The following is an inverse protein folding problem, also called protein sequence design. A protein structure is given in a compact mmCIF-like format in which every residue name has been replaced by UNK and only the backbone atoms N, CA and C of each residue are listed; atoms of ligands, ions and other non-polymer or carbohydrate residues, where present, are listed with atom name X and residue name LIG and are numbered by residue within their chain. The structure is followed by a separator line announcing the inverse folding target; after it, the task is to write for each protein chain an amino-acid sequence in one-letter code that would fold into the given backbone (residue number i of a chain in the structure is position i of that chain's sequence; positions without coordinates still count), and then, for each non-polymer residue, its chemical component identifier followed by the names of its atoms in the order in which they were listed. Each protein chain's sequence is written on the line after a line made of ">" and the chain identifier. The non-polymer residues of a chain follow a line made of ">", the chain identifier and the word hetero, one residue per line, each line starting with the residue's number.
data_IF_696161436929
#
_entry.id   IF_696161436929
#
_cell.length_a   1.000
_cell.length_b   1.000
_cell.length_c   1.000
_cell.angle_alpha   90.00
_cell.angle_beta   90.00
_cell.angle_gamma   90.00
#
_symmetry.space_group_name_H-M   'P 1'
#
loop_
_entity.id
_entity.type
_entity.pdbx_description
1 polymer ?
#
# COMPACT_ATOMS: atom_id res chain seq x y z
N UNK A 1 -0.06 -14.14 1.44
CA UNK A 1 -0.51 -13.93 0.47
C UNK A 1 -1.20 -15.01 -0.81
N UNK A 2 -0.87 -16.13 -0.29
CA UNK A 2 -2.25 -16.99 -1.23
C UNK A 2 -3.81 -16.61 -0.73
N UNK A 3 -3.85 -15.97 -0.08
CA UNK A 3 -5.74 -15.55 0.16
C UNK A 3 -5.78 -14.46 -0.61
N UNK A 4 -4.78 -13.84 -0.24
CA UNK A 4 -5.18 -12.45 -1.31
C UNK A 4 -5.46 -13.18 -2.94
N UNK A 5 -4.73 -13.91 -3.89
CA UNK A 5 -5.19 -14.73 -4.70
C UNK A 5 -5.83 -15.01 -4.79
N UNK A 6 -6.23 -15.97 -3.91
CA UNK A 6 -8.02 -16.66 -3.69
C UNK A 6 -9.10 -15.90 -3.79
N UNK A 7 -8.46 -14.93 -3.04
CA UNK A 7 -9.85 -14.10 -2.75
C UNK A 7 -10.23 -13.70 -3.70
N UNK A 8 -9.60 -12.96 -4.60
CA UNK A 8 -9.71 -12.50 -6.23
C UNK A 8 -9.83 -13.04 -7.33
N UNK A 9 -10.30 -14.23 -7.39
CA UNK A 9 -10.14 -15.26 -7.80
C UNK A 9 -8.95 -15.57 -9.30
N UNK A 10 -7.55 -15.18 -8.63
CA UNK A 10 -6.69 -14.71 -9.45
C UNK A 10 -6.07 -16.25 -10.01
N UNK A 11 -6.23 -16.38 -11.31
CA UNK A 11 -5.71 -17.77 -11.82
C UNK A 11 -3.91 -17.79 -12.30
N UNK A 12 -3.48 -16.46 -11.54
CA UNK A 12 -1.73 -17.14 -12.49
C UNK A 12 -1.25 -17.00 -11.41
N UNK A 13 -0.01 -17.72 -11.88
CA UNK A 13 0.82 -18.37 -11.05
C UNK A 13 1.61 -17.64 -9.52
N UNK A 14 1.76 -17.67 -8.99
CA UNK A 14 2.16 -17.75 -7.42
C UNK A 14 3.55 -16.29 -7.54
N UNK A 15 4.42 -16.87 -8.98
CA UNK A 15 5.73 -15.79 -8.77
C UNK A 15 5.51 -14.18 -9.44
N UNK A 16 4.32 -13.98 -9.74
CA UNK A 16 4.25 -12.70 -9.84
C UNK A 16 4.53 -11.28 -9.18
N UNK A 17 4.06 -11.82 -7.61
CA UNK A 17 3.96 -11.04 -6.62
C UNK A 17 5.83 -10.07 -6.33
N UNK A 18 6.65 -10.44 -6.94
CA UNK A 18 7.65 -10.11 -6.91
C UNK A 18 8.24 -8.71 -6.58
N UNK A 19 8.09 -7.95 -5.84
CA UNK A 19 9.29 -6.78 -5.49
C UNK A 19 8.50 -5.34 -5.68
N UNK A 20 7.15 -5.11 -6.35
CA UNK A 20 7.08 -3.85 -6.58
C UNK A 20 6.62 -3.21 -5.33
N UNK A 21 5.58 -3.84 -4.51
CA UNK A 21 4.78 -3.54 -3.35
C UNK A 21 2.88 -3.27 -4.00
N UNK A 22 2.85 -3.05 -5.24
CA UNK A 22 1.62 -2.64 -6.05
C UNK A 22 1.38 -4.01 -6.84
N UNK A 23 -0.19 -3.99 -7.04
CA UNK A 23 -0.15 -5.03 -7.81
C UNK A 23 -2.05 -4.39 -8.21
N UNK A 24 -2.25 -4.83 -9.64
CA UNK A 24 -3.74 -4.43 -9.84
C UNK A 24 -4.01 -5.67 -10.85
N UNK A 25 -5.59 -5.53 -10.78
CA UNK A 25 -6.37 -6.67 -11.57
C UNK A 25 -7.23 -6.78 -11.36
N UNK A 26 -8.18 -6.31 -13.07
CA UNK A 26 -8.97 -5.80 -13.52
C UNK A 26 -9.50 -4.15 -12.52
N UNK A 27 -10.33 -4.34 -12.35
CA UNK A 27 -10.37 -2.67 -11.24
C UNK A 27 -10.01 -2.48 -9.93
N UNK A 28 -9.02 -3.52 -9.92
CA UNK A 28 -8.52 -3.19 -8.40
C UNK A 28 -7.32 -3.37 -8.25
N UNK A 29 -6.70 -2.33 -7.44
CA UNK A 29 -5.46 -2.41 -7.09
C UNK A 29 -5.13 -2.68 -5.67
N UNK A 30 -4.06 -3.32 -5.76
CA UNK A 30 -3.57 -3.53 -4.34
C UNK A 30 -2.15 -3.22 -3.87
N UNK A 31 -2.34 -2.63 -2.44
CA UNK A 31 -0.99 -2.06 -2.39
C UNK A 31 -0.58 -2.56 -0.61
N UNK A 32 0.50 -3.34 -0.86
CA UNK A 32 1.12 -3.79 0.07
C UNK A 32 2.28 -3.18 0.93
N UNK A 33 1.80 -2.73 1.61
CA UNK A 33 2.76 -1.59 2.67
C UNK A 33 3.85 -2.03 3.60
N UNK A 34 4.81 -1.71 3.90
CA UNK A 34 5.48 -1.76 5.16
C UNK A 34 5.74 -0.91 5.93
N UNK A 35 5.32 -0.58 7.11
CA UNK A 35 5.63 0.67 7.86
C UNK A 35 7.09 0.95 7.84
N UNK A 36 7.91 -0.60 8.73
CA UNK A 36 9.54 -0.22 8.84
C UNK A 36 10.25 -1.32 7.88
N UNK A 37 11.06 -0.01 7.25
CA UNK A 37 11.94 -0.68 6.29
C UNK A 37 13.36 -1.16 7.00
N UNK A 38 13.57 -2.46 5.97
CA UNK A 38 15.85 -3.06 6.41
C UNK A 38 16.03 -1.63 5.63
N UNK A 39 17.26 -1.91 6.79
CA UNK A 39 18.35 -0.47 6.23
C UNK A 39 19.07 -0.68 4.83
N UNK A 40 18.68 -1.40 4.33
CA UNK A 40 19.03 -1.77 2.73
C UNK A 40 18.10 -1.02 1.94
N UNK A 41 16.65 -0.63 2.30
CA UNK A 41 15.43 -0.21 1.54
C UNK A 41 15.65 0.48 0.98
N UNK A 42 14.96 1.63 0.22
CA UNK A 42 14.21 2.29 -0.71
C UNK A 42 13.77 3.34 0.46
N UNK A 43 14.27 4.67 1.13
CA UNK A 43 13.76 5.47 2.34
C UNK A 43 12.07 5.86 1.64
N UNK A 44 11.10 4.89 1.69
CA UNK A 44 10.12 5.67 1.66
C UNK A 44 9.54 6.03 3.00
N UNK A 45 8.43 7.02 2.37
CA UNK A 45 8.21 7.69 4.29
C UNK A 45 6.73 7.12 4.70
N UNK A 46 6.05 5.90 3.96
CA UNK A 46 5.14 4.92 4.49
C UNK A 46 4.74 4.91 6.55
N UNK A 47 3.52 5.59 6.32
CA UNK A 47 3.12 5.75 7.89
C UNK A 47 1.23 6.30 7.98
N UNK A 48 0.96 5.20 8.98
CA UNK A 48 -0.42 5.83 9.19
C UNK A 48 -0.48 7.27 10.20
N UNK A 49 -1.28 7.79 9.61
CA UNK A 49 -1.19 9.77 10.14
C UNK A 49 -2.30 9.34 11.18
N UNK A 50 -3.58 8.63 10.75
CA UNK A 50 -4.50 8.48 11.89
C UNK A 50 -5.05 6.92 11.89
N UNK A 51 -6.17 6.09 12.89
CA UNK A 51 -6.60 5.56 12.65
C UNK A 51 -7.58 5.50 11.28
N UNK A 52 -7.44 6.45 10.15
CA UNK A 52 -7.84 6.59 9.01
C UNK A 52 -7.33 7.71 8.23
N UNK A 53 -6.20 7.60 8.24
CA UNK A 53 -5.66 8.25 7.14
C UNK A 53 -4.25 7.47 6.79
N UNK A 54 -3.66 7.44 5.97
CA UNK A 54 -2.32 6.41 5.55
C UNK A 54 -1.75 7.70 4.62
N UNK A 55 -0.64 7.38 4.87
CA UNK A 55 0.80 8.70 3.93
C UNK A 55 1.50 7.20 3.45
N UNK A 56 1.35 7.24 1.83
CA UNK A 56 2.25 6.10 1.46
C UNK A 56 3.00 6.84 -0.08
N UNK A 57 4.14 6.08 -0.11
CA UNK A 57 5.22 6.77 -1.28
C UNK A 57 5.08 5.64 -1.87
N UNK A 58 4.56 5.87 -3.50
CA UNK A 58 4.62 4.74 -4.67
C UNK A 58 5.43 4.50 -5.13
N UNK A 59 5.64 3.30 -5.74
CA UNK A 59 7.26 2.64 -5.90
C UNK A 59 7.61 3.80 -7.49
N UNK A 60 8.97 3.66 -7.72
CA UNK A 60 9.54 4.69 -8.62
C UNK A 60 9.09 4.45 -10.07
N UNK A 61 8.58 3.15 -9.97
CA UNK A 61 8.31 2.67 -11.56
C UNK A 61 6.94 3.40 -11.87
N UNK A 62 6.15 4.04 -10.94
CA UNK A 62 4.99 4.49 -10.85
C UNK A 62 5.09 6.16 -11.73
N UNK A 63 4.12 6.07 -12.78
CA UNK A 63 4.57 7.59 -13.50
C UNK A 63 3.19 8.56 -13.24
N UNK A 64 3.86 9.89 -13.02
CA UNK A 64 2.91 10.67 -12.27
C UNK A 64 1.46 11.23 -13.45
N UNK A 65 1.73 10.96 -14.24
CA UNK A 65 1.25 11.64 -15.22
C UNK A 65 0.10 10.56 -16.54
N UNK A 66 0.66 9.30 -16.41
CA UNK A 66 0.19 8.15 -17.39
C UNK A 66 0.58 6.79 -16.41
N UNK A 67 -0.64 5.75 -16.10
CA UNK A 67 -0.69 4.86 -15.84
C UNK A 67 -0.85 4.20 -14.26
N UNK A 68 -0.12 4.30 -13.45
CA UNK A 68 -0.23 3.86 -12.23
C UNK A 68 -0.51 5.08 -11.14
N UNK A 69 0.12 6.37 -11.27
CA UNK A 69 -0.31 7.21 -10.47
C UNK A 69 -1.60 8.22 -11.13
N UNK A 70 -1.88 8.14 -12.05
CA UNK A 70 -3.16 8.78 -12.73
C UNK A 70 -4.34 7.99 -12.33
N UNK A 71 -4.01 6.24 -12.22
CA UNK A 71 -4.73 5.91 -12.31
C UNK A 71 -5.32 5.63 -10.71
N UNK A 72 -4.45 6.15 -9.46
CA UNK A 72 -4.68 5.91 -8.33
C UNK A 72 -5.09 7.41 -8.13
N UNK A 73 -4.81 8.31 -8.58
CA UNK A 73 -5.50 9.97 -8.26
C UNK A 73 -6.53 10.30 -8.78
N UNK A 74 -7.40 9.48 -10.14
CA UNK A 74 -8.45 9.38 -10.67
C UNK A 74 -9.59 7.93 -10.33
N UNK A 75 -9.21 7.27 -9.79
CA UNK A 75 -9.59 6.00 -9.56
C UNK A 75 -11.06 5.49 -9.39
N UNK A 76 -11.51 7.14 -8.10
CA UNK A 76 -12.82 7.07 -8.18
C UNK A 76 -13.92 7.09 -9.24
N UNK A 77 -13.16 7.93 -10.35
CA UNK A 77 -13.95 8.49 -11.55
C UNK A 77 -14.01 7.07 -12.42
N UNK A 78 -12.44 6.27 -12.21
CA UNK A 78 -11.92 4.94 -13.50
C UNK A 78 -12.87 3.81 -12.62
N UNK A 79 -13.83 3.76 -11.63
CA UNK A 79 -14.21 3.01 -11.09
C UNK A 79 -13.27 1.87 -10.44
N UNK A 80 -11.98 2.19 -9.98
CA UNK A 80 -10.75 1.58 -9.44
C UNK A 80 -10.78 1.51 -7.74
N UNK A 81 -10.67 0.50 -7.49
CA UNK A 81 -10.68 0.20 -6.06
C UNK A 81 -9.26 -0.01 -5.30
N UNK A 82 -8.67 0.70 -4.48
CA UNK A 82 -7.67 0.57 -3.37
C UNK A 82 -7.41 0.04 -2.79
N UNK A 83 -7.43 -1.40 -2.63
CA UNK A 83 -7.12 -2.50 -1.05
C UNK A 83 -5.45 -2.00 -0.58
N UNK A 84 -5.84 -1.94 1.09
CA UNK A 84 -4.56 -1.25 1.36
C UNK A 84 -4.34 -2.72 2.44
N UNK A 85 -3.11 -3.35 2.03
CA UNK A 85 -2.71 -4.74 2.90
C UNK A 85 -1.27 -3.53 3.59
N UNK A 86 -1.61 -3.68 4.93
CA UNK A 86 -0.09 -3.21 6.03
C UNK A 86 0.74 -4.00 6.86
N UNK A 87 1.67 -4.40 6.91
CA UNK A 87 2.60 -4.59 7.87
C UNK A 87 3.97 -3.52 8.36
N UNK A 88 3.86 -3.66 9.79
CA UNK A 88 4.66 -2.88 10.42
C UNK A 88 6.04 -3.46 9.77
N UNK A 89 6.54 -4.91 10.42
CA UNK A 89 8.00 -5.07 10.05
C UNK A 89 8.09 -6.42 8.64
N UNK A 90 8.81 -6.74 7.87
CA UNK A 90 9.03 -7.80 6.70
C UNK A 90 8.92 -9.39 7.66
N UNK A 91 10.09 -8.58 9.02
CA UNK A 91 10.31 -9.75 9.17
C UNK A 91 10.58 -9.86 10.81
N UNK A 92 9.82 -10.52 11.89
CA UNK A 92 10.33 -10.87 13.24
C UNK A 92 10.93 -11.80 13.70
N UNK A 93 12.22 -11.88 14.37
CA UNK A 93 13.08 -13.00 14.83
C UNK A 93 13.04 -14.60 13.48
N UNK A 94 13.56 -13.61 12.15
CA UNK A 94 13.29 -14.36 10.98
C UNK A 94 12.30 -14.95 10.52
N UNK A 95 11.08 -14.62 11.51
CA UNK A 95 9.82 -14.82 10.76
C UNK A 95 8.99 -13.94 9.63
N UNK A 96 8.98 -14.53 8.79
CA UNK A 96 8.05 -13.04 7.72
C UNK A 96 6.80 -13.34 8.40
N UNK A 97 6.75 -11.63 8.64
CA UNK A 97 5.33 -11.41 9.57
C UNK A 97 3.88 -11.15 8.01
N UNK A 98 2.71 -11.26 8.32
CA UNK A 98 1.64 -11.41 7.28
C UNK A 98 1.39 -9.91 7.58
N UNK A 99 0.41 -9.97 6.08
CA UNK A 99 0.09 -8.28 6.11
C UNK A 99 -1.85 -8.29 6.52
N UNK A 100 -2.26 -7.11 6.97
CA UNK A 100 -3.06 -7.02 7.54
C UNK A 100 -3.90 -6.39 6.60
N UNK A 101 -5.39 -6.34 6.20
CA UNK A 101 -6.20 -5.94 5.24
C UNK A 101 -6.97 -4.92 6.16
N UNK A 102 -6.69 -3.62 5.99
CA UNK A 102 -6.72 -2.12 6.92
C UNK A 102 -8.08 -1.52 6.25
N UNK A 103 -8.59 -2.05 4.82
CA UNK A 103 -9.84 -1.38 4.19
C UNK A 103 -9.27 -0.57 3.03
N UNK A 104 -10.43 -0.16 2.39
CA UNK A 104 -10.41 0.80 0.85
C UNK A 104 -10.00 1.68 0.91
N UNK A 105 -8.78 2.53 0.23
CA UNK A 105 -8.36 4.00 0.56
C UNK A 105 -9.27 4.55 -0.58
N UNK A 106 -8.87 5.76 -0.34
CA UNK A 106 -9.51 7.11 -1.51
C UNK A 106 -8.45 7.81 -1.42
N UNK A 107 -8.34 8.23 -2.33
CA UNK A 107 -7.24 9.79 -3.12
C UNK A 107 -7.77 11.05 -2.38
N UNK A 108 -6.92 11.38 -1.58
CA UNK A 108 -6.62 12.76 -1.34
C UNK A 108 -6.77 13.88 -1.46
N UNK A 109 -4.66 13.47 -1.32
CA UNK A 109 -3.72 14.32 -2.50
C UNK A 109 -2.30 13.90 -2.80
N UNK A 110 -1.63 14.68 -3.07
CA UNK A 110 -0.24 13.69 -3.59
C UNK A 110 0.67 15.30 -3.62
N UNK A 111 2.02 14.74 -3.28
CA UNK A 111 3.16 15.35 -3.66
C UNK A 111 4.31 14.61 -4.66
N UNK A 112 5.15 15.76 -5.64
CA UNK A 112 5.89 15.51 -6.39
C UNK A 112 7.14 15.64 -5.34
N UNK A 113 8.07 14.78 -5.56
CA UNK A 113 9.55 14.78 -5.00
C UNK A 113 10.08 15.14 -6.21
N UNK A 114 11.41 15.61 -6.45
CA UNK A 114 12.06 16.80 -7.19
C UNK A 114 12.61 15.87 -8.71
N UNK A 115 12.29 14.59 -8.62
CA UNK A 115 12.63 14.12 -10.05
C UNK A 115 10.92 13.37 -10.08
N UNK A 116 9.66 13.88 -9.61
CA UNK A 116 8.29 13.07 -9.49
C UNK A 116 7.96 11.76 -8.87
N UNK A 117 9.22 11.31 -8.43
CA UNK A 117 9.24 10.04 -8.27
C UNK A 117 9.93 9.78 -6.64
N UNK A 118 10.00 9.23 -5.28
CA UNK A 118 8.20 8.43 -5.53
C UNK A 118 7.29 9.23 -5.28
N UNK A 119 5.59 9.22 -5.58
CA UNK A 119 4.98 10.45 -5.48
C UNK A 119 4.66 9.85 -4.07
N UNK A 120 4.68 10.97 -3.14
CA UNK A 120 3.85 10.48 -1.52
C UNK A 120 2.32 10.95 -1.62
N UNK A 121 1.44 9.96 -1.65
CA UNK A 121 0.09 9.91 -1.32
C UNK A 121 -0.49 10.02 -0.29
N UNK A 122 -1.61 11.29 -0.03
CA UNK A 122 -2.28 10.90 1.06
C UNK A 122 -4.07 10.58 0.84
N UNK A 123 -4.31 9.22 1.68
CA UNK A 123 -5.22 8.32 1.60
C UNK A 123 -6.06 8.55 2.96
N UNK A 124 -7.55 8.67 2.61
CA UNK A 124 -8.74 8.08 3.84
C UNK A 124 -8.83 6.39 3.47
N UNK A 125 -8.81 5.98 4.70
CA UNK A 125 -9.07 4.54 5.04
C UNK A 125 -11.00 4.58 4.59
N UNK A 126 -11.72 3.77 3.98
CA UNK A 126 -13.46 3.72 4.35
C UNK A 126 -13.79 3.37 5.84
N UNK A 127 -12.70 2.74 6.38
CA UNK A 127 -13.08 1.74 7.91
C UNK A 127 -12.15 1.98 9.20
N UNK A 128 -12.27 2.97 10.22
CA UNK A 128 -11.47 3.05 11.02
C UNK A 128 -10.56 1.62 11.45
N UNK A 129 -8.98 1.84 11.51
CA UNK A 129 -8.35 0.88 12.03
C UNK A 129 -8.55 0.92 13.33
N UNK A 130 -9.08 -0.62 13.64
CA UNK A 130 -9.49 -1.17 15.55
C UNK A 130 -8.03 -0.76 16.10
N UNK A 131 -7.97 -0.02 17.53
CA UNK A 131 -7.21 0.70 18.22
C UNK A 131 -5.94 -0.12 18.36
N UNK A 132 -6.44 -1.94 18.85
CA UNK A 132 -5.54 -2.42 18.86
C UNK A 132 -3.93 -2.53 17.66
N UNK A 133 -4.92 -2.98 16.63
CA UNK A 133 -3.98 -2.98 15.57
C UNK A 133 -3.26 -1.40 15.17
N UNK A 134 -3.88 -0.42 15.04
CA UNK A 134 -3.51 0.70 14.99
C UNK A 134 -2.39 1.01 16.06
N UNK A 135 -2.48 0.81 17.31
CA UNK A 135 -1.53 0.86 18.10
C UNK A 135 -0.02 0.01 17.77
N UNK A 136 -0.52 -1.25 17.66
CA UNK A 136 0.46 -2.08 16.92
C UNK A 136 1.55 -1.08 15.76
N UNK A 137 0.94 -0.75 15.00
CA UNK A 137 1.43 -0.22 14.07
C UNK A 137 2.29 0.97 14.05
N UNK A 138 1.96 1.96 14.77
CA UNK A 138 2.48 3.13 15.52
C UNK A 138 3.30 3.63 16.14
N UNK A 139 3.29 2.39 17.28
CA UNK A 139 4.15 2.26 18.44
C UNK A 139 5.41 2.07 18.19
N UNK A 140 6.71 2.74 18.75
CA UNK A 140 7.78 1.86 18.73
C UNK A 140 8.34 1.32 19.42
N UNK A 141 8.84 -0.47 18.57
CA UNK A 141 9.47 -1.19 19.61
C UNK A 141 10.30 -0.92 20.13
#
# INVERSE_FOLDING_TARGET
>A
MRDVALACEYSKKHSAFRGAGVFSYRQHYFLFIELHKDEDAIAYQDKLLSPQQMQWDSPESSRPDRGRGDDIIKHVEKGLKLHLFVRKFRKIDAVVQPYIYIGEGVYLSHIYKSSHKPITFQLSLDNVIPTQIYAEFVTTG
#
